data_IF_902085150051
#
_entry.id   IF_902085150051
#
_cell.length_a   1.000
_cell.length_b   1.000
_cell.length_c   1.000
_cell.angle_alpha   90.00
_cell.angle_beta   90.00
_cell.angle_gamma   90.00
#
_symmetry.space_group_name_H-M   'P 1'
#
loop_
_entity.id
_entity.type
_entity.pdbx_description
1 polymer ?
#
# COMPACT_ATOMS: atom_id res chain seq x y z
N UNK A 1 -5.41 3.74 75.82
CA UNK A 1 -6.51 4.05 74.72
C UNK A 1 -6.03 4.41 73.26
N UNK A 2 -5.18 3.47 72.72
CA UNK A 2 -4.17 3.65 71.36
C UNK A 2 -5.68 3.84 70.13
N UNK A 3 -5.65 4.71 69.72
CA UNK A 3 -6.72 4.81 68.58
C UNK A 3 -5.74 4.41 67.02
N UNK A 4 -5.94 3.52 66.91
CA UNK A 4 -4.91 2.96 65.18
C UNK A 4 -5.76 3.57 64.26
N UNK A 5 -5.14 4.70 63.31
CA UNK A 5 -5.63 5.61 62.37
C UNK A 5 -5.25 4.63 61.14
N UNK A 6 -6.19 3.78 60.54
CA UNK A 6 -6.35 3.85 59.33
C UNK A 6 -6.31 4.40 57.96
N UNK A 7 -4.89 4.40 57.72
CA UNK A 7 -5.20 5.15 56.33
C UNK A 7 -5.21 3.80 54.87
N UNK A 8 -6.38 4.48 54.51
CA UNK A 8 -7.03 4.07 53.13
C UNK A 8 -6.36 4.58 51.84
N UNK A 9 -5.04 3.67 51.79
CA UNK A 9 -4.54 4.16 50.56
C UNK A 9 -5.40 3.95 48.86
N UNK A 10 -6.29 4.46 48.68
CA UNK A 10 -6.60 4.94 47.06
C UNK A 10 -6.01 4.44 46.22
N UNK A 11 -5.80 3.53 45.61
CA UNK A 11 -5.15 3.27 44.31
C UNK A 11 -6.26 4.10 43.35
N UNK A 12 -5.77 5.22 42.46
CA UNK A 12 -6.68 5.37 41.58
C UNK A 12 -5.77 5.00 40.44
N UNK A 13 -6.31 3.14 39.71
CA UNK A 13 -5.73 3.13 38.53
C UNK A 13 -5.92 4.05 37.39
N UNK A 14 -5.16 4.76 36.86
CA UNK A 14 -5.46 5.31 35.45
C UNK A 14 -5.29 4.61 34.68
N UNK A 15 -6.78 3.80 33.98
CA UNK A 15 -6.92 3.00 33.18
C UNK A 15 -6.82 4.03 31.84
N UNK A 16 -5.74 4.63 31.46
CA UNK A 16 -5.30 5.20 30.14
C UNK A 16 -6.12 4.42 29.05
N UNK A 17 -7.62 4.09 28.59
CA UNK A 17 -8.16 3.67 27.62
C UNK A 17 -7.00 4.73 26.35
N UNK A 18 -6.28 3.94 25.95
CA UNK A 18 -5.34 3.99 24.68
C UNK A 18 -6.96 3.77 23.46
N UNK A 19 -7.53 4.75 22.89
CA UNK A 19 -8.60 4.86 22.04
C UNK A 19 -7.96 4.75 21.00
N UNK A 20 -7.55 3.24 20.13
CA UNK A 20 -7.54 2.64 18.74
C UNK A 20 -8.27 2.91 18.00
N UNK A 21 -8.54 4.19 17.67
CA UNK A 21 -9.96 4.45 16.50
C UNK A 21 -9.29 3.07 15.67
N UNK A 22 -10.15 3.03 15.16
CA UNK A 22 -9.87 1.91 13.80
C UNK A 22 -10.12 3.15 12.82
N UNK A 23 -8.72 3.35 12.07
CA UNK A 23 -9.11 4.31 10.72
C UNK A 23 -9.63 3.76 10.29
N UNK A 24 -10.98 4.03 9.75
CA UNK A 24 -11.90 3.14 8.80
C UNK A 24 -11.61 4.36 7.42
N UNK A 25 -10.06 4.51 6.83
CA UNK A 25 -9.82 5.64 5.90
C UNK A 25 -9.58 4.85 4.82
N UNK A 26 -10.56 5.27 3.32
CA UNK A 26 -10.28 4.84 2.01
C UNK A 26 -8.89 5.28 1.98
N UNK A 27 -8.12 4.09 1.69
CA UNK A 27 -6.79 4.49 0.98
C UNK A 27 -7.65 4.71 -0.68
N UNK A 28 -7.31 5.19 -1.22
CA UNK A 28 -7.95 5.78 -3.23
C UNK A 28 -6.75 4.85 -3.69
N UNK A 29 -6.87 3.78 -4.13
CA UNK A 29 -5.92 3.21 -5.33
C UNK A 29 -6.20 3.96 -6.71
N UNK A 30 -5.11 4.57 -7.08
CA UNK A 30 -5.27 5.23 -8.43
C UNK A 30 -4.44 4.09 -9.14
N UNK A 31 -3.47 3.35 -8.87
CA UNK A 31 -3.09 1.94 -10.00
C UNK A 31 -2.39 1.19 -8.93
N UNK A 32 -1.91 -0.01 -9.72
CA UNK A 32 -1.70 -1.29 -9.15
C UNK A 32 -0.58 -0.78 -7.66
N UNK A 33 0.23 0.48 -7.96
CA UNK A 33 1.35 0.87 -6.75
C UNK A 33 1.36 2.32 -6.56
N UNK A 34 0.29 2.65 -6.69
CA UNK A 34 -0.10 4.21 -6.78
C UNK A 34 -1.29 4.37 -6.14
N UNK A 35 -1.56 4.61 -4.82
CA UNK A 35 -2.42 5.31 -4.06
C UNK A 35 -2.36 6.47 -3.46
N UNK A 36 -3.36 7.31 -3.13
CA UNK A 36 -4.13 8.43 -2.10
C UNK A 36 -4.16 8.30 -1.15
N UNK A 37 -4.22 9.35 0.08
CA UNK A 37 -5.04 9.23 1.11
C UNK A 37 -5.27 10.68 1.38
N UNK A 38 -6.01 11.09 1.77
CA UNK A 38 -6.89 12.69 2.34
C UNK A 38 -5.94 12.84 3.87
N UNK A 39 -5.07 14.29 2.98
CA UNK A 39 -4.38 14.99 3.83
C UNK A 39 -4.64 15.21 5.45
N UNK A 40 -5.99 15.87 5.27
CA UNK A 40 -6.63 16.84 6.59
C UNK A 40 -6.63 15.30 7.82
N UNK A 41 -7.00 13.87 7.04
CA UNK A 41 -7.15 12.89 7.92
C UNK A 41 -5.49 12.42 8.69
N UNK A 42 -4.56 12.36 7.56
CA UNK A 42 -3.41 12.38 8.11
C UNK A 42 -2.68 13.13 8.95
N UNK A 43 -3.42 14.71 8.91
CA UNK A 43 -2.42 15.95 9.81
C UNK A 43 -3.47 15.86 10.56
N UNK A 44 -4.58 15.18 11.53
CA UNK A 44 -5.71 14.72 12.37
C UNK A 44 -5.29 13.92 13.28
N UNK A 45 -4.44 12.86 12.70
CA UNK A 45 -3.67 11.74 13.07
C UNK A 45 -2.19 12.52 13.93
N UNK A 46 -1.47 13.09 12.88
CA UNK A 46 -0.51 13.94 13.26
C UNK A 46 -0.55 14.51 14.45
N UNK A 47 -1.75 15.48 14.65
CA UNK A 47 -2.06 16.30 15.30
C UNK A 47 -0.84 17.86 14.68
N UNK A 48 -0.62 17.67 13.52
CA UNK A 48 -0.04 18.67 13.30
C UNK A 48 -0.72 19.94 12.72
N UNK A 49 -0.19 21.19 12.72
CA UNK A 49 -0.91 22.25 12.16
C UNK A 49 -1.36 22.15 10.55
N UNK A 50 -2.58 22.88 10.22
CA UNK A 50 -3.03 22.57 8.91
C UNK A 50 -3.24 23.91 8.06
N UNK A 51 -1.38 24.62 9.02
CA UNK A 51 -0.74 25.66 8.06
C UNK A 51 -0.40 25.22 6.96
N UNK A 52 -0.28 25.90 5.25
CA UNK A 52 0.13 26.05 4.46
C UNK A 52 -0.15 24.92 3.29
N UNK A 53 -1.10 23.76 3.58
CA UNK A 53 -1.62 23.26 2.95
C UNK A 53 -3.06 23.75 2.36
N UNK A 54 -2.32 23.82 1.04
CA UNK A 54 -3.93 24.62 -0.49
C UNK A 54 -4.57 23.90 -0.19
N UNK A 55 -5.66 23.86 -1.21
CA UNK A 55 -6.73 23.14 -1.52
C UNK A 55 -6.68 22.05 -2.35
N UNK A 56 -5.45 21.16 -1.99
CA UNK A 56 -5.00 19.79 -2.52
C UNK A 56 -5.17 18.85 -1.21
N UNK A 57 -5.95 18.16 -0.93
CA UNK A 57 -6.55 17.42 0.23
C UNK A 57 -5.38 16.08 0.43
N UNK A 58 -5.10 15.66 -1.07
CA UNK A 58 -4.88 14.12 -1.28
C UNK A 58 -3.50 13.99 -1.69
N UNK A 59 -3.02 13.25 -0.46
CA UNK A 59 -1.31 13.08 -0.58
C UNK A 59 -1.18 11.83 -1.77
N UNK A 60 -0.08 11.89 -2.49
CA UNK A 60 -0.23 10.97 -3.41
C UNK A 60 1.27 9.84 -3.17
N UNK A 61 1.13 8.88 -3.15
CA UNK A 61 1.73 7.80 -2.67
C UNK A 61 1.94 6.95 -3.93
N UNK A 62 2.79 6.40 -3.67
CA UNK A 62 3.79 5.45 -4.34
C UNK A 62 4.52 3.92 -3.62
N UNK A 63 3.85 2.54 -3.61
CA UNK A 63 4.44 1.08 -3.43
C UNK A 63 5.82 1.41 -3.96
N UNK A 64 6.89 1.61 -2.83
CA UNK A 64 7.73 1.49 -3.29
C UNK A 64 8.50 0.20 -3.43
N UNK A 65 9.31 -0.47 -4.62
CA UNK A 65 10.40 -1.92 -5.07
C UNK A 65 9.23 -2.11 -6.33
N UNK A 66 8.07 -1.92 -6.41
CA UNK A 66 7.66 -2.35 -7.35
C UNK A 66 7.07 -1.32 -8.58
N UNK A 67 6.65 -2.14 -9.92
CA UNK A 67 6.08 -1.24 -11.17
C UNK A 67 5.18 -2.34 -11.37
N UNK A 68 4.19 -1.65 -11.67
CA UNK A 68 2.66 -2.04 -12.14
C UNK A 68 2.12 -1.57 -13.36
N UNK A 69 1.85 -2.85 -14.73
CA UNK A 69 1.09 -1.95 -15.83
C UNK A 69 0.15 -0.81 -15.32
N UNK A 70 0.69 0.09 -16.72
CA UNK A 70 -0.25 1.44 -16.24
C UNK A 70 -1.62 1.11 -16.85
N UNK A 71 -2.32 1.78 -16.29
CA UNK A 71 -4.00 1.72 -16.33
C UNK A 71 -4.68 1.52 -17.58
N UNK A 72 -3.81 1.99 -18.69
CA UNK A 72 -4.32 2.42 -20.06
C UNK A 72 -3.54 1.00 -20.58
N UNK A 73 -2.44 0.13 -20.09
CA UNK A 73 -1.65 -0.85 -20.67
C UNK A 73 -2.31 -2.20 -20.74
N UNK A 74 -2.28 -2.60 -21.68
CA UNK A 74 -3.30 -4.13 -22.27
C UNK A 74 -2.22 -5.19 -22.38
N UNK A 75 -2.47 -6.90 -22.10
CA UNK A 75 -1.88 -7.73 -22.24
C UNK A 75 -2.62 -8.73 -22.89
N UNK A 76 -2.17 -9.77 -23.37
CA UNK A 76 -2.79 -10.71 -24.05
C UNK A 76 -2.83 -12.42 -23.35
N UNK A 77 -3.86 -13.14 -23.04
CA UNK A 77 -3.85 -13.74 -22.28
C UNK A 77 -4.02 -15.40 -22.80
N UNK A 78 -4.64 -14.86 -23.77
CA UNK A 78 -4.74 -16.24 -25.22
C UNK A 78 -4.36 -15.38 -26.62
N UNK A 79 -3.97 -16.18 -27.51
CA UNK A 79 -3.82 -15.68 -28.48
C UNK A 79 -5.06 -15.09 -28.92
N UNK A 80 -4.83 -13.57 -29.38
CA UNK A 80 -5.59 -12.90 -30.01
C UNK A 80 -6.85 -11.90 -28.98
N UNK A 81 -6.60 -12.34 -27.49
CA UNK A 81 -7.63 -12.16 -26.59
C UNK A 81 -6.68 -11.27 -25.58
N UNK A 82 -7.09 -10.10 -25.47
CA UNK A 82 -6.80 -8.96 -24.51
C UNK A 82 -7.23 -8.47 -23.62
N UNK A 83 -6.62 -8.04 -22.77
CA UNK A 83 -7.35 -7.52 -21.38
C UNK A 83 -6.41 -6.04 -20.88
N UNK A 84 -7.51 -5.40 -20.10
CA UNK A 84 -6.35 -4.36 -19.40
C UNK A 84 -5.42 -4.34 -18.41
N UNK A 85 -4.40 -4.78 -18.52
CA UNK A 85 -3.30 -5.37 -17.49
C UNK A 85 -3.27 -4.22 -16.45
N UNK A 86 -3.46 -3.20 -16.45
CA UNK A 86 -3.31 -1.97 -15.60
C UNK A 86 -4.38 -1.93 -14.46
N UNK A 87 -5.53 -2.41 -15.39
CA UNK A 87 -7.12 -2.31 -14.53
C UNK A 87 -6.89 -3.64 -13.70
N UNK A 88 -6.45 -4.68 -14.39
CA UNK A 88 -6.03 -6.02 -13.50
C UNK A 88 -5.49 -5.74 -12.51
N UNK A 89 -4.40 -5.48 -12.34
CA UNK A 89 -3.03 -5.06 -11.17
C UNK A 89 -4.05 -4.25 -10.58
N UNK A 90 -4.56 -3.46 -10.62
CA UNK A 90 -5.50 -1.87 -9.79
C UNK A 90 -6.01 -3.12 -8.90
N UNK A 91 -7.33 -3.87 -9.54
CA UNK A 91 -8.26 -4.40 -8.57
C UNK A 91 -7.72 -5.86 -7.89
N UNK A 92 -6.43 -6.32 -8.69
CA UNK A 92 -6.32 -7.08 -7.78
C UNK A 92 -5.34 -6.54 -6.56
N UNK A 93 -4.62 -5.31 -6.25
CA UNK A 93 -4.38 -4.78 -4.87
C UNK A 93 -5.24 -4.55 -4.26
N UNK A 94 -6.73 -4.16 -4.76
CA UNK A 94 -7.98 -3.75 -3.90
C UNK A 94 -7.91 -5.53 -3.39
N UNK A 95 -8.22 -6.08 -3.78
CA UNK A 95 -8.56 -7.46 -3.32
C UNK A 95 -7.93 -7.98 -2.45
N UNK A 96 -6.42 -7.51 -2.42
CA UNK A 96 -4.95 -8.28 -1.52
C UNK A 96 -5.80 -7.02 -0.32
N UNK A 97 -5.83 -5.82 -0.26
CA UNK A 97 -5.95 -5.31 0.44
C UNK A 97 -7.37 -5.26 1.40
N UNK A 98 -8.28 -6.10 1.11
CA UNK A 98 -9.72 -6.26 1.82
C UNK A 98 -9.75 -7.87 2.01
N UNK A 99 -8.31 -8.80 1.60
CA UNK A 99 -8.63 -10.14 1.76
C UNK A 99 -7.29 -10.83 3.31
N UNK A 100 -6.81 -9.30 3.11
CA UNK A 100 -5.37 -9.60 4.15
C UNK A 100 -6.35 -9.13 5.72
N UNK A 101 -5.60 -10.02 6.62
CA UNK A 101 -6.30 -9.82 7.77
C UNK A 101 -5.38 -8.60 8.87
N UNK A 102 -5.33 -7.53 10.01
CA UNK A 102 -4.96 -6.76 10.70
C UNK A 102 -5.14 -5.20 10.16
N UNK A 103 -3.95 -4.63 10.61
CA UNK A 103 -3.78 -3.64 10.65
C UNK A 103 -3.53 -2.84 9.18
N UNK A 104 -3.59 -1.93 8.72
CA UNK A 104 -3.22 -1.16 7.46
C UNK A 104 -2.02 0.13 8.23
N UNK A 105 -0.56 -0.82 7.73
CA UNK A 105 0.17 0.24 7.80
C UNK A 105 1.08 1.20 6.76
N UNK A 106 1.31 2.08 6.93
CA UNK A 106 2.24 2.66 5.95
C UNK A 106 3.29 3.45 6.12
N UNK A 107 4.46 2.89 5.73
CA UNK A 107 5.35 3.32 6.53
C UNK A 107 6.19 4.12 5.37
N UNK A 108 6.37 5.89 5.88
CA UNK A 108 7.16 6.69 4.39
C UNK A 108 8.41 6.53 4.44
N UNK A 109 9.37 5.96 3.12
CA UNK A 109 10.84 5.83 3.31
C UNK A 109 11.32 7.16 2.08
N UNK A 110 10.66 8.33 1.68
CA UNK A 110 11.25 8.99 0.55
C UNK A 110 10.55 9.90 0.05
N UNK A 111 10.52 10.35 -0.95
CA UNK A 111 9.96 11.38 -1.97
C UNK A 111 10.66 11.15 -3.19
N UNK A 112 9.70 10.91 -4.10
CA UNK A 112 10.23 10.53 -5.53
C UNK A 112 10.37 11.99 -6.62
N UNK A 113 11.14 12.04 -7.54
CA UNK A 113 10.71 12.94 -8.58
C UNK A 113 9.42 13.70 -8.83
N UNK A 114 8.65 12.69 -8.50
CA UNK A 114 6.82 13.46 -9.11
C UNK A 114 6.74 13.71 -7.81
N UNK A 115 7.20 14.01 -6.81
CA UNK A 115 6.74 14.24 -5.50
C UNK A 115 5.66 14.06 -5.24
N UNK A 116 5.66 12.73 -5.21
CA UNK A 116 4.77 11.21 -4.90
C UNK A 116 5.79 10.61 -3.23
N UNK A 117 5.08 10.64 -1.97
CA UNK A 117 5.92 9.49 -1.34
C UNK A 117 5.64 7.97 -1.43
N UNK A 118 6.88 8.06 -1.10
CA UNK A 118 7.73 6.57 -1.46
C UNK A 118 6.98 6.09 -0.16
N UNK A 119 6.71 5.04 -0.18
CA UNK A 119 5.79 3.48 1.03
C UNK A 119 6.02 2.45 0.90
N UNK A 120 6.53 2.01 2.24
CA UNK A 120 6.20 0.48 2.21
C UNK A 120 4.68 0.33 2.95
N UNK A 121 3.92 -0.25 2.33
CA UNK A 121 2.64 -0.72 2.66
C UNK A 121 2.68 -1.85 3.06
N UNK A 122 2.08 -2.34 4.22
CA UNK A 122 1.72 -3.88 5.15
C UNK A 122 0.16 -3.84 5.54
N UNK A 123 -0.14 -5.13 5.21
CA UNK A 123 -1.61 -5.22 6.03
C UNK A 123 -1.17 -6.24 7.03
N UNK A 124 -1.83 -6.15 8.05
CA UNK A 124 -0.69 -6.88 9.36
C UNK A 124 0.60 -7.03 9.19
N UNK A 125 1.06 -8.50 8.62
CA UNK A 125 2.23 -8.41 8.75
C UNK A 125 2.67 -8.90 7.24
N UNK A 126 1.90 -8.83 6.28
CA UNK A 126 2.14 -8.90 4.75
C UNK A 126 2.46 -8.03 4.44
N UNK A 127 3.90 -7.60 3.39
CA UNK A 127 4.19 -6.85 2.65
C UNK A 127 3.79 -6.66 1.21
N UNK A 128 2.64 -5.34 1.26
CA UNK A 128 1.79 -5.85 -0.01
C UNK A 128 2.72 -5.47 -1.11
N UNK A 129 3.53 -4.58 -1.22
CA UNK A 129 4.65 -4.80 -2.54
C UNK A 129 5.11 -5.94 -2.79
N UNK A 130 5.44 -6.70 -1.61
CA UNK A 130 6.70 -8.24 -1.90
C UNK A 130 4.97 -9.04 -2.51
N UNK A 131 3.87 -8.73 -1.75
CA UNK A 131 3.19 -9.98 -2.11
C UNK A 131 2.65 -10.15 -3.85
N UNK A 132 2.61 -8.46 -4.10
CA UNK A 132 2.16 -8.27 -5.63
C UNK A 132 2.98 -8.67 -6.29
N UNK A 133 4.28 -8.71 -5.70
CA UNK A 133 5.18 -9.19 -7.18
C UNK A 133 5.54 -10.75 -6.65
N UNK A 134 5.39 -11.74 -5.78
CA UNK A 134 5.22 -13.11 -5.75
C UNK A 134 4.07 -13.37 -6.24
N UNK A 135 3.14 -12.81 -6.23
CA UNK A 135 1.96 -13.45 -7.07
C UNK A 135 1.71 -12.90 -8.80
N UNK A 136 3.07 -12.30 -9.11
CA UNK A 136 2.72 -12.24 -10.32
C UNK A 136 1.93 -11.12 -11.28
N UNK A 137 1.92 -9.82 -10.25
CA UNK A 137 0.64 -8.76 -10.28
C UNK A 137 1.60 -7.71 -10.72
N UNK A 138 2.97 -7.41 -10.33
CA UNK A 138 3.92 -6.36 -10.33
C UNK A 138 5.42 -6.84 -10.82
N UNK A 139 6.01 -5.98 -11.47
CA UNK A 139 7.28 -6.16 -11.22
C UNK A 139 8.14 -5.80 -10.41
N UNK A 140 9.41 -6.68 -10.07
CA UNK A 140 10.02 -5.69 -9.14
C UNK A 140 11.06 -4.55 -9.65
N UNK A 141 10.94 -3.12 -8.96
CA UNK A 141 11.66 -1.89 -9.33
C UNK A 141 13.01 -1.83 -8.49
N UNK A 142 13.82 -1.51 -8.93
CA UNK A 142 15.68 -1.27 -8.47
C UNK A 142 16.00 -2.77 -7.83
N UNK A 143 15.12 -3.99 -8.43
CA UNK A 143 16.16 -5.30 -7.91
C UNK A 143 15.50 -6.03 -6.06
N UNK A 144 14.90 -5.04 -5.61
CA UNK A 144 14.40 -4.66 -4.39
C UNK A 144 13.26 -6.26 -4.17
N UNK A 145 12.58 -6.71 -4.98
CA UNK A 145 12.10 -7.81 -4.69
C UNK A 145 12.32 -9.29 -6.23
N UNK A 146 13.60 -8.78 -6.29
CA UNK A 146 13.96 -9.95 -7.29
C UNK A 146 13.89 -11.41 -7.31
N UNK A 147 13.86 -11.86 -6.28
CA UNK A 147 13.97 -13.37 -6.05
C UNK A 147 12.50 -13.58 -6.05
N UNK A 148 11.17 -12.61 -5.32
CA UNK A 148 10.21 -13.22 -5.87
C UNK A 148 9.50 -13.12 -7.23
N UNK A 149 10.12 -11.83 -7.77
CA UNK A 149 9.89 -11.87 -9.47
C UNK A 149 10.60 -13.26 -9.80
N UNK A 150 11.86 -13.44 -9.81
CA UNK A 150 12.38 -14.83 -10.44
C UNK A 150 11.42 -16.24 -10.10
N UNK A 151 11.11 -16.22 -9.07
CA UNK A 151 10.09 -17.56 -8.35
C UNK A 151 8.89 -17.04 -9.14
N UNK A 152 8.25 -15.64 -9.22
CA UNK A 152 6.69 -15.96 -10.24
C UNK A 152 6.97 -16.17 -11.50
N UNK A 153 7.79 -15.57 -12.12
CA UNK A 153 8.32 -16.30 -13.68
C UNK A 153 8.37 -17.46 -13.99
N UNK A 154 9.22 -18.05 -12.68
CA UNK A 154 9.23 -19.65 -12.88
C UNK A 154 8.65 -20.29 -12.89
N UNK A 155 7.45 -19.91 -12.10
CA UNK A 155 5.99 -20.88 -11.59
C UNK A 155 5.08 -20.10 -12.38
N UNK A 156 4.81 -19.33 -13.54
CA UNK A 156 3.88 -18.71 -14.62
C UNK A 156 2.85 -18.21 -13.83
N UNK A 157 2.95 -17.51 -12.38
CA UNK A 157 2.30 -16.82 -11.38
C UNK A 157 1.40 -15.56 -12.25
N UNK A 158 0.51 -15.12 -12.28
CA UNK A 158 -0.06 -13.84 -12.31
C UNK A 158 0.18 -13.65 -13.94
N UNK A 159 0.27 -12.45 -14.43
CA UNK A 159 0.56 -12.22 -15.61
C UNK A 159 1.61 -13.03 -16.46
N UNK A 160 2.59 -13.42 -15.69
CA UNK A 160 3.55 -14.48 -16.31
C UNK A 160 3.19 -16.00 -16.85
N UNK A 161 1.91 -15.77 -16.80
CA UNK A 161 1.02 -17.25 -17.31
C UNK A 161 0.42 -16.90 -18.82
N UNK A 162 0.50 -15.63 -18.70
CA UNK A 162 -0.58 -14.98 -20.27
C UNK A 162 0.39 -15.59 -21.26
N UNK A 163 -0.32 -15.25 -22.41
CA UNK A 163 0.12 -16.07 -24.23
C UNK A 163 1.18 -14.43 -24.14
N UNK A 164 1.14 -13.60 -24.09
CA UNK A 164 2.12 -12.00 -23.94
C UNK A 164 2.03 -11.86 -22.25
N UNK A 165 2.71 -11.27 -21.37
CA UNK A 165 2.97 -11.07 -20.58
C UNK A 165 3.04 -9.24 -20.95
N UNK A 166 2.35 -8.86 -19.82
CA UNK A 166 2.81 -6.73 -20.27
C UNK A 166 3.83 -6.46 -20.43
N UNK A 167 4.55 -5.95 -21.15
CA UNK A 167 5.40 -4.99 -21.62
C UNK A 167 6.06 -4.09 -20.04
N UNK A 168 7.33 -4.37 -19.85
CA UNK A 168 7.74 -3.55 -18.56
C UNK A 168 6.89 -2.28 -18.56
N UNK A 169 6.73 -1.78 -17.28
CA UNK A 169 5.72 -0.79 -17.09
C UNK A 169 7.06 0.51 -18.06
N UNK A 170 7.93 0.40 -17.22
CA UNK A 170 9.12 1.17 -17.72
C UNK A 170 9.71 1.18 -18.87
N UNK A 171 9.58 0.86 -19.92
CA UNK A 171 9.52 0.66 -21.41
C UNK A 171 8.49 1.31 -21.50
N UNK A 172 7.20 0.94 -21.59
CA UNK A 172 5.56 1.11 -21.78
C UNK A 172 5.98 2.54 -21.77
N UNK A 173 5.99 3.20 -20.65
CA UNK A 173 6.17 4.36 -20.72
C UNK A 173 7.23 5.78 -21.31
N UNK A 174 7.91 4.58 -22.15
CA UNK A 174 8.97 5.81 -23.08
C UNK A 174 8.33 5.05 -24.54
N UNK A 175 7.07 4.31 -24.87
CA UNK A 175 6.65 4.40 -26.26
C UNK A 175 5.20 4.74 -26.31
N UNK A 176 5.08 5.27 -25.10
CA UNK A 176 3.34 6.07 -24.76
C UNK A 176 3.57 7.27 -24.48
#
# INVERSE_FOLDING_TARGET
MQMKLFIFCLFFTLHSCIFAGELKQPLFIVDGDSVNINAVIFLDIAQAPMEGFGNKTDLKMRIAGIDTPEIKQTCEIEEGKSIDCGVLTKDYLKNLLASESGDLVIKPIGIDYYQRILIRLFKGETDIGKKMVQDGMSYSYDNTYKIEESHAKENKLGFWNFFKPPVNPKIWRKEH
#
